data_IF_839076640761
#
_entry.id   IF_839076640761
#
_cell.length_a   1.000
_cell.length_b   1.000
_cell.length_c   1.000
_cell.angle_alpha   90.00
_cell.angle_beta   90.00
_cell.angle_gamma   90.00
#
_symmetry.space_group_name_H-M   'P 1'
#
loop_
_entity.id
_entity.type
_entity.pdbx_description
1 polymer ?
#
# COMPACT_ATOMS: atom_id res chain seq x y z
N UNK A 1 23.09 -12.10 7.00
CA UNK A 1 22.19 -12.69 6.15
C UNK A 1 22.42 -13.86 5.74
N UNK A 2 21.47 -14.80 5.41
CA UNK A 2 21.49 -16.23 4.72
C UNK A 2 20.40 -15.76 3.80
N UNK A 3 20.59 -15.50 2.79
CA UNK A 3 20.01 -14.82 1.78
C UNK A 3 19.12 -15.97 0.55
N UNK A 4 19.79 -17.24 0.72
CA UNK A 4 19.23 -18.19 -0.49
C UNK A 4 18.28 -18.77 0.82
N UNK A 5 18.50 -18.51 1.97
CA UNK A 5 17.72 -19.68 3.09
C UNK A 5 16.26 -18.77 2.96
N UNK A 6 16.41 -17.47 3.25
CA UNK A 6 15.30 -16.42 2.76
C UNK A 6 14.30 -16.73 1.93
N UNK A 7 15.30 -16.95 0.42
CA UNK A 7 14.21 -17.15 -0.67
C UNK A 7 13.86 -17.92 -0.67
N UNK A 8 14.17 -19.13 -0.61
CA UNK A 8 13.85 -20.93 -0.19
C UNK A 8 12.55 -20.67 0.55
N UNK A 9 12.80 -19.70 1.58
CA UNK A 9 11.59 -19.92 2.67
C UNK A 9 10.43 -19.37 2.29
N UNK A 10 10.19 -18.50 1.85
CA UNK A 10 9.41 -17.68 1.21
C UNK A 10 9.19 -17.69 -0.67
N UNK A 11 9.99 -18.58 -1.05
CA UNK A 11 10.05 -18.77 -2.11
C UNK A 11 10.00 -17.82 -3.31
N UNK A 12 11.19 -16.71 -2.94
CA UNK A 12 11.66 -15.56 -4.22
C UNK A 12 11.90 -16.18 -5.44
N UNK A 13 11.72 -15.42 -6.20
CA UNK A 13 12.09 -15.84 -7.83
C UNK A 13 13.66 -15.32 -7.70
N UNK A 14 13.87 -13.95 -7.77
CA UNK A 14 15.24 -13.16 -8.01
C UNK A 14 15.36 -11.80 -7.14
N UNK A 15 16.79 -12.05 -6.65
CA UNK A 15 17.45 -10.70 -5.99
C UNK A 15 18.50 -10.09 -7.12
N UNK A 16 18.16 -9.09 -7.20
CA UNK A 16 19.23 -8.45 -8.55
C UNK A 16 19.61 -7.17 -7.56
N UNK A 17 21.25 -7.28 -7.17
CA UNK A 17 22.34 -6.30 -6.91
C UNK A 17 22.73 -5.54 -8.14
N UNK A 18 21.83 -4.13 -8.01
CA UNK A 18 22.79 -3.46 -9.48
C UNK A 18 23.89 -2.56 -8.81
N UNK A 19 25.36 -1.95 -9.48
CA UNK A 19 26.37 -1.28 -9.01
C UNK A 19 26.43 -0.59 -10.26
N UNK A 20 26.55 0.48 -9.99
CA UNK A 20 27.54 1.35 -11.60
C UNK A 20 28.29 2.15 -10.49
N UNK A 21 29.49 1.77 -11.39
CA UNK A 21 30.83 2.84 -10.57
C UNK A 21 30.24 4.45 -11.26
N UNK A 22 29.66 4.46 -12.12
CA UNK A 22 30.05 6.17 -12.68
C UNK A 22 28.90 6.88 -12.08
N UNK A 23 27.73 6.43 -11.43
CA UNK A 23 26.69 6.87 -11.25
C UNK A 23 26.75 7.14 -9.39
N UNK A 24 27.85 5.44 -8.88
CA UNK A 24 27.60 5.38 -7.74
C UNK A 24 26.28 4.53 -7.11
N UNK A 25 25.48 3.81 -7.81
CA UNK A 25 24.33 3.62 -7.57
C UNK A 25 24.51 2.29 -7.33
N UNK A 26 24.03 2.21 -6.10
CA UNK A 26 23.73 1.03 -5.20
C UNK A 26 22.40 0.44 -5.22
N UNK A 27 21.83 -0.40 -5.58
CA UNK A 27 20.34 -0.71 -5.29
C UNK A 27 19.93 -2.07 -5.52
N UNK A 28 18.56 -2.63 -4.76
CA UNK A 28 18.49 -4.44 -4.50
C UNK A 28 17.12 -4.39 -5.36
N UNK A 29 16.82 -4.57 -6.44
CA UNK A 29 15.55 -5.50 -7.12
C UNK A 29 15.21 -6.87 -6.31
N UNK A 30 14.26 -7.47 -5.78
CA UNK A 30 14.00 -8.28 -5.68
C UNK A 30 12.16 -8.36 -6.11
N UNK A 31 12.69 -9.45 -6.88
CA UNK A 31 11.03 -10.21 -7.45
C UNK A 31 10.82 -11.03 -6.28
N UNK A 32 9.68 -11.30 -5.66
CA UNK A 32 8.79 -12.39 -5.32
C UNK A 32 8.15 -13.10 -6.08
N UNK A 33 7.33 -12.88 -6.85
CA UNK A 33 6.41 -13.82 -7.77
C UNK A 33 6.00 -12.87 -9.17
N UNK A 34 5.88 -13.21 -10.15
CA UNK A 34 5.30 -13.17 -11.63
C UNK A 34 4.33 -14.19 -11.89
N UNK A 35 3.74 -14.90 -11.28
CA UNK A 35 3.07 -15.97 -11.55
C UNK A 35 1.33 -14.99 -12.23
N UNK A 36 1.25 -13.93 -11.72
CA UNK A 36 -0.10 -13.21 -12.08
C UNK A 36 0.34 -12.46 -13.62
N UNK A 37 1.63 -12.62 -14.06
CA UNK A 37 2.14 -11.91 -14.65
C UNK A 37 3.07 -10.60 -14.14
N UNK A 38 4.01 -9.79 -15.00
CA UNK A 38 5.40 -8.93 -14.03
C UNK A 38 4.56 -8.60 -13.15
N UNK A 39 5.61 -8.43 -12.55
CA UNK A 39 5.74 -7.35 -11.11
C UNK A 39 5.93 -6.21 -11.18
N UNK A 40 5.03 -5.58 -10.31
CA UNK A 40 5.19 -4.39 -10.40
C UNK A 40 5.35 -3.77 -8.77
N UNK A 41 6.16 -2.91 -9.07
CA UNK A 41 6.64 -2.39 -7.38
C UNK A 41 7.40 -0.82 -7.16
N UNK A 42 7.12 0.01 -6.26
CA UNK A 42 8.24 0.91 -6.40
C UNK A 42 9.10 1.14 -6.11
N UNK A 43 9.81 2.46 -6.53
CA UNK A 43 11.62 2.34 -6.02
C UNK A 43 11.68 2.95 -4.59
N UNK A 44 12.38 2.58 -3.79
CA UNK A 44 12.69 3.56 -2.60
C UNK A 44 13.65 3.89 -2.48
N UNK A 45 13.87 5.36 -1.77
CA UNK A 45 15.37 5.54 -1.65
C UNK A 45 15.74 6.09 -0.50
N UNK A 46 16.23 5.22 0.33
CA UNK A 46 16.69 5.56 1.88
C UNK A 46 18.15 5.26 2.66
N UNK A 47 18.72 5.79 3.35
CA UNK A 47 19.42 5.37 3.80
C UNK A 47 19.78 4.28 4.64
N UNK A 48 20.18 3.22 4.66
CA UNK A 48 20.34 2.10 5.47
C UNK A 48 21.71 2.29 6.34
N UNK A 49 22.06 1.55 7.29
CA UNK A 49 23.04 1.31 8.22
C UNK A 49 23.70 -0.03 7.64
N UNK A 50 23.20 -0.51 7.57
CA UNK A 50 23.99 -1.59 6.08
C UNK A 50 23.28 -2.08 4.98
N UNK A 51 24.05 -2.98 4.23
CA UNK A 51 23.89 -3.64 3.14
C UNK A 51 22.40 -4.27 3.78
N UNK A 52 22.78 -5.11 4.53
CA UNK A 52 22.00 -6.09 4.83
C UNK A 52 20.59 -5.88 5.02
N UNK A 53 20.01 -4.46 6.10
CA UNK A 53 18.70 -4.18 5.85
C UNK A 53 18.41 -3.33 4.94
N UNK A 54 18.76 -3.19 3.61
CA UNK A 54 18.08 -2.90 2.61
C UNK A 54 18.23 -4.13 2.02
N UNK A 55 18.47 -5.00 1.86
CA UNK A 55 18.28 -6.05 1.09
C UNK A 55 16.85 -6.85 1.72
N UNK A 56 16.88 -7.26 3.23
CA UNK A 56 16.13 -7.47 3.69
C UNK A 56 14.67 -6.55 3.77
N UNK A 57 14.87 -5.30 3.57
CA UNK A 57 13.72 -4.27 3.35
C UNK A 57 13.29 -4.30 1.97
N UNK A 58 13.97 -4.65 1.07
CA UNK A 58 13.75 -4.61 -0.33
C UNK A 58 12.81 -6.57 -0.71
N UNK A 59 13.50 -7.42 0.07
CA UNK A 59 12.52 -8.46 -0.01
C UNK A 59 11.47 -8.19 0.85
N UNK A 60 11.41 -7.99 1.97
CA UNK A 60 10.09 -7.60 2.53
C UNK A 60 8.88 -7.14 1.74
N UNK A 61 9.13 -6.22 1.69
CA UNK A 61 8.64 -4.92 0.29
C UNK A 61 7.99 -5.88 -0.86
N UNK A 62 9.00 -6.52 -1.49
CA UNK A 62 8.28 -7.40 -2.30
C UNK A 62 7.35 -8.47 -2.48
N UNK A 63 7.52 -9.21 -1.28
CA UNK A 63 6.64 -9.82 -0.82
C UNK A 63 5.07 -9.48 -0.56
N UNK A 64 5.35 -8.27 0.19
CA UNK A 64 4.39 -7.39 0.63
C UNK A 64 3.21 -6.59 -1.15
N UNK A 65 4.06 -6.73 -1.52
CA UNK A 65 3.66 -6.40 -2.92
C UNK A 65 2.69 -7.74 -3.88
N UNK A 66 3.27 -8.84 -4.17
CA UNK A 66 2.72 -9.88 -4.50
C UNK A 66 1.00 -10.10 -3.57
N UNK A 67 1.14 -9.75 -2.36
CA UNK A 67 -0.05 -9.81 -1.64
C UNK A 67 -1.22 -8.71 -2.14
N UNK A 68 -0.26 -7.47 -2.20
CA UNK A 68 -1.09 -6.45 -2.59
C UNK A 68 -1.40 -6.83 -3.83
N UNK A 69 -1.01 -6.75 -4.97
CA UNK A 69 -1.41 -6.63 -6.26
C UNK A 69 -2.36 -8.08 -6.52
N UNK A 70 -2.40 -9.30 -5.94
CA UNK A 70 -3.45 -9.84 -5.73
C UNK A 70 -4.57 -9.83 -5.14
N UNK A 71 -4.60 -9.75 -4.19
CA UNK A 71 -5.51 -8.96 -3.51
C UNK A 71 -6.32 -8.07 -3.82
N UNK A 72 -5.78 -7.17 -4.10
CA UNK A 72 -6.34 -5.91 -5.53
C UNK A 72 -7.34 -6.33 -6.50
N UNK A 73 -7.10 -7.95 -7.26
CA UNK A 73 -7.88 -8.33 -8.01
C UNK A 73 -6.43 -8.10 -10.00
N UNK A 74 -5.30 -7.36 -9.35
CA UNK A 74 -4.31 -7.15 -10.41
C UNK A 74 -3.81 -8.85 -11.09
N UNK A 75 -3.51 -8.50 -12.82
CA UNK A 75 -2.89 -9.27 -12.90
C UNK A 75 -1.20 -8.67 -13.44
N UNK A 76 -0.54 -9.05 -11.96
CA UNK A 76 0.70 -8.03 -11.56
C UNK A 76 1.30 -9.10 -10.56
N UNK A 77 2.47 -9.34 -10.62
CA UNK A 77 3.30 -9.95 -9.52
C UNK A 77 3.96 -8.42 -8.42
N UNK A 78 4.80 -9.20 -7.70
CA UNK A 78 5.34 -8.33 -6.60
C UNK A 78 6.87 -8.39 -6.78
N UNK A 79 6.98 -7.05 -6.45
CA UNK A 79 8.59 -6.64 -6.62
C UNK A 79 8.82 -5.15 -5.88
N UNK A 80 10.10 -4.91 -5.78
CA UNK A 80 10.50 -3.82 -4.74
C UNK A 80 11.86 -3.35 -5.26
N UNK A 81 11.95 -2.28 -5.71
CA UNK A 81 13.55 -1.81 -5.59
C UNK A 81 14.04 -0.79 -4.36
N UNK A 82 14.94 -0.93 -3.82
CA UNK A 82 15.37 0.07 -2.41
C UNK A 82 16.53 0.17 -3.24
N UNK A 83 17.18 1.91 -3.40
CA UNK A 83 18.49 2.21 -4.12
C UNK A 83 19.01 2.91 -2.25
N UNK A 84 19.92 2.74 -2.04
CA UNK A 84 20.94 2.62 -1.03
C UNK A 84 21.44 4.29 -1.22
N UNK A 85 21.06 5.14 -0.38
CA UNK A 85 21.42 6.45 -0.46
C UNK A 85 20.23 7.58 -0.38
N UNK A 86 20.71 8.58 0.38
CA UNK A 86 19.91 10.16 0.68
C UNK A 86 19.71 10.75 0.22
N UNK A 87 18.23 10.67 -0.11
CA UNK A 87 17.01 10.97 -1.01
C UNK A 87 17.24 12.32 -1.29
N UNK A 88 17.82 13.09 -0.40
CA UNK A 88 17.85 14.84 -0.04
C UNK A 88 18.99 15.31 -0.87
N UNK A 89 20.37 14.29 -1.04
CA UNK A 89 21.32 14.69 -1.38
C UNK A 89 21.94 13.70 -2.60
N UNK A 90 21.90 12.70 -2.60
CA UNK A 90 22.53 11.63 -3.71
C UNK A 90 21.80 11.33 -4.73
N UNK A 91 20.68 12.07 -5.26
CA UNK A 91 19.79 12.02 -6.24
C UNK A 91 20.84 12.48 -7.11
N UNK A 92 20.66 12.08 -8.68
CA UNK A 92 20.92 12.31 -10.23
C UNK A 92 20.16 11.90 -11.13
N UNK A 93 20.49 12.43 -12.23
CA UNK A 93 19.91 11.99 -13.29
C UNK A 93 20.55 10.54 -13.72
N UNK A 94 22.12 10.56 -13.61
CA UNK A 94 23.19 9.63 -13.88
C UNK A 94 22.46 8.25 -13.40
N UNK A 95 22.45 8.50 -11.71
CA UNK A 95 22.25 7.37 -10.92
C UNK A 95 20.39 6.84 -11.93
N UNK A 96 19.61 7.43 -11.24
CA UNK A 96 18.42 7.06 -12.22
C UNK A 96 18.14 6.47 -13.75
N UNK A 97 18.97 7.21 -14.48
CA UNK A 97 19.24 6.47 -15.63
C UNK A 97 19.88 4.94 -15.52
N UNK A 98 20.59 4.76 -14.74
CA UNK A 98 21.82 3.21 -14.52
C UNK A 98 20.74 2.81 -14.09
N UNK A 99 20.37 2.99 -13.16
CA UNK A 99 18.86 2.40 -12.94
C UNK A 99 18.18 2.05 -13.87
N UNK A 100 17.31 2.51 -14.58
CA UNK A 100 16.65 2.82 -15.57
C UNK A 100 16.84 1.56 -16.46
N UNK A 101 17.97 1.69 -17.23
CA UNK A 101 19.09 0.21 -17.64
C UNK A 101 18.89 -1.15 -16.90
N UNK A 102 19.13 -1.17 -16.03
CA UNK A 102 18.95 -2.02 -15.18
C UNK A 102 17.44 -3.23 -15.10
N UNK A 103 16.42 -1.56 -14.94
CA UNK A 103 15.46 -2.65 -15.62
C UNK A 103 15.10 -2.69 -16.32
N UNK A 104 15.19 -2.37 -17.76
CA UNK A 104 15.34 -2.73 -19.10
C UNK A 104 15.93 -4.09 -19.05
N UNK A 105 17.16 -4.13 -19.07
CA UNK A 105 17.64 -5.55 -18.91
C UNK A 105 17.14 -6.65 -18.35
N UNK A 106 15.74 -6.46 -17.49
CA UNK A 106 15.10 -7.66 -17.30
C UNK A 106 13.47 -7.48 -18.10
N UNK A 107 13.77 -6.73 -19.31
CA UNK A 107 12.57 -6.97 -20.33
C UNK A 107 11.24 -7.49 -19.89
N UNK A 108 11.37 -6.60 -18.83
CA UNK A 108 9.62 -6.26 -18.79
C UNK A 108 9.12 -7.35 -17.49
N UNK A 109 9.80 -8.59 -16.86
CA UNK A 109 9.43 -9.33 -15.88
C UNK A 109 9.89 -8.23 -14.64
N UNK A 110 9.90 -6.69 -14.53
CA UNK A 110 9.77 -5.98 -13.55
C UNK A 110 9.25 -4.64 -13.50
N UNK A 111 8.29 -4.42 -13.72
CA UNK A 111 7.85 -2.85 -13.52
C UNK A 111 8.11 -2.11 -12.01
N UNK A 112 8.32 -0.76 -12.33
CA UNK A 112 8.58 0.37 -11.24
C UNK A 112 7.85 1.47 -11.06
N UNK A 113 7.92 1.79 -10.14
CA UNK A 113 6.71 3.27 -9.72
C UNK A 113 7.75 4.26 -8.87
N UNK A 114 6.84 5.07 -8.13
CA UNK A 114 7.59 6.15 -7.08
C UNK A 114 7.42 5.13 -5.59
N UNK A 115 7.82 5.33 -5.14
CA UNK A 115 7.66 5.15 -3.48
C UNK A 115 8.48 6.05 -2.88
N UNK A 116 8.53 6.13 -1.07
CA UNK A 116 9.42 6.72 -0.47
C UNK A 116 11.17 6.98 -0.75
N UNK A 117 11.28 8.32 -1.16
CA UNK A 117 12.48 8.63 -1.22
C UNK A 117 12.51 8.83 -2.96
N UNK A 118 12.19 8.60 -3.80
CA UNK A 118 11.58 8.75 -4.92
C UNK A 118 10.36 9.98 -5.49
N UNK A 119 10.49 10.08 -6.36
CA UNK A 119 9.34 10.91 -7.13
C UNK A 119 9.45 10.57 -8.37
N UNK A 120 8.27 11.50 -9.29
CA UNK A 120 7.34 11.52 -10.67
C UNK A 120 9.13 12.20 -11.57
N UNK A 121 10.20 13.26 -11.16
CA UNK A 121 10.93 13.48 -11.43
C UNK A 121 12.06 12.21 -12.04
N UNK A 122 12.35 11.50 -10.86
CA UNK A 122 13.18 10.50 -10.96
C UNK A 122 12.56 8.92 -11.83
N UNK A 123 10.74 8.90 -11.87
CA UNK A 123 10.67 7.93 -12.76
C UNK A 123 10.85 8.63 -13.90
N UNK A 124 10.64 9.81 -14.65
CA UNK A 124 11.10 10.44 -15.74
C UNK A 124 12.55 10.23 -16.18
N UNK A 125 13.35 9.64 -15.26
CA UNK A 125 15.00 9.71 -15.55
C UNK A 125 14.97 8.09 -15.94
N UNK A 126 14.40 7.64 -15.30
CA UNK A 126 14.34 6.15 -15.78
C UNK A 126 13.79 6.09 -16.86
N UNK A 127 12.46 6.48 -17.14
CA UNK A 127 11.63 6.49 -18.40
C UNK A 127 12.31 6.69 -19.66
N UNK A 128 13.39 7.42 -19.38
CA UNK A 128 14.67 7.78 -20.65
C UNK A 128 15.08 6.86 -21.31
N UNK A 129 15.51 5.09 -20.55
CA UNK A 129 15.93 4.19 -20.78
C UNK A 129 15.13 3.19 -20.72
N UNK A 130 13.75 3.20 -20.36
CA UNK A 130 12.82 1.29 -20.42
C UNK A 130 10.95 2.10 -20.14
N UNK A 131 10.40 1.38 -20.93
CA UNK A 131 9.26 1.60 -20.91
C UNK A 131 8.89 0.74 -19.37
N UNK A 132 9.43 0.14 -18.93
CA UNK A 132 8.97 -0.67 -17.44
C UNK A 132 8.67 0.34 -16.41
N UNK A 133 7.85 1.84 -16.71
CA UNK A 133 8.16 2.57 -15.90
C UNK A 133 6.57 3.33 -15.17
N UNK A 134 5.89 3.26 -13.98
CA UNK A 134 4.37 3.73 -14.15
C UNK A 134 4.44 4.72 -12.81
N UNK A 135 3.73 5.50 -13.08
CA UNK A 135 3.47 6.65 -12.83
C UNK A 135 3.97 7.74 -12.58
N UNK A 136 3.98 8.17 -14.47
CA UNK A 136 4.07 9.41 -14.82
C UNK A 136 3.27 10.32 -14.92
N UNK A 137 3.96 11.62 -14.54
CA UNK A 137 3.08 13.02 -14.19
C UNK A 137 1.56 12.73 -15.63
N UNK A 138 2.11 12.94 -16.78
CA UNK A 138 1.88 13.07 -17.71
C UNK A 138 0.34 11.59 -18.26
N UNK A 139 -0.01 10.65 -16.93
CA UNK A 139 -0.43 9.64 -16.86
C UNK A 139 -1.23 9.85 -15.54
N UNK A 140 -0.94 8.81 -14.96
CA UNK A 140 -1.50 8.50 -13.11
C UNK A 140 -1.42 9.33 -12.76
N UNK A 141 -0.14 10.35 -12.40
CA UNK A 141 0.35 10.44 -11.50
C UNK A 141 0.35 11.00 -10.18
N UNK A 142 -0.06 11.38 -9.16
CA UNK A 142 -0.52 11.47 -8.17
C UNK A 142 -1.48 10.56 -7.41
N UNK A 143 -0.70 9.18 -6.71
CA UNK A 143 -1.67 8.46 -6.55
C UNK A 143 -2.50 8.44 -5.00
N UNK A 144 -2.79 9.88 -4.65
CA UNK A 144 -3.19 9.58 -3.02
C UNK A 144 -4.45 10.21 -3.13
N UNK A 145 -5.35 10.43 -4.11
CA UNK A 145 -6.60 10.76 -4.20
C UNK A 145 -7.55 9.53 -4.09
N UNK A 146 -6.56 8.58 -4.84
CA UNK A 146 -7.02 6.93 -5.24
C UNK A 146 -7.37 6.33 -4.08
N UNK A 147 -5.78 6.47 -3.30
CA UNK A 147 -5.70 5.56 -2.20
C UNK A 147 -6.67 6.24 -0.94
N UNK A 148 -7.37 7.72 -1.37
CA UNK A 148 -8.06 8.05 -0.20
C UNK A 148 -9.65 7.05 -0.68
N UNK A 149 -9.67 7.59 -1.91
CA UNK A 149 -11.28 7.14 -2.36
C UNK A 149 -11.21 5.77 -1.57
N UNK A 150 -9.89 4.72 -2.26
CA UNK A 150 -9.57 3.39 -1.88
C UNK A 150 -10.52 2.75 -0.29
N UNK A 151 -9.59 3.73 0.28
CA UNK A 151 -9.60 3.51 2.24
C UNK A 151 -10.92 3.94 2.41
N UNK A 152 -11.83 5.13 1.94
CA UNK A 152 -13.36 5.68 1.85
C UNK A 152 -14.28 4.11 2.03
N UNK A 153 -13.99 3.53 0.48
CA UNK A 153 -14.40 3.12 0.19
C UNK A 153 -14.45 1.22 0.93
N UNK A 154 -13.12 1.17 1.90
CA UNK A 154 -13.19 0.17 2.67
C UNK A 154 -13.95 0.74 3.85
N UNK A 155 -13.62 1.57 4.37
CA UNK A 155 -14.71 1.92 5.96
C UNK A 155 -16.21 1.78 5.35
N UNK A 156 -16.27 1.92 4.13
CA UNK A 156 -18.01 1.99 3.80
C UNK A 156 -18.28 0.43 3.91
N UNK A 157 -17.78 -0.45 3.55
CA UNK A 157 -17.89 -2.05 4.00
C UNK A 157 -17.25 -2.45 5.30
N UNK A 158 -16.81 -2.09 6.05
CA UNK A 158 -16.48 -2.00 7.62
C UNK A 158 -17.75 -2.03 8.13
N UNK A 159 -18.15 -0.65 7.85
CA UNK A 159 -19.35 0.34 8.41
C UNK A 159 -20.60 -0.80 8.23
N UNK A 160 -20.86 -1.36 7.22
CA UNK A 160 -21.79 -2.40 6.65
C UNK A 160 -21.84 -3.24 7.42
N UNK A 161 -20.46 -3.97 7.93
CA UNK A 161 -20.99 -5.13 8.63
C UNK A 161 -20.91 -5.23 10.53
N UNK A 162 -20.16 -4.00 10.81
CA UNK A 162 -20.65 -3.68 12.17
C UNK A 162 -21.81 -2.65 11.89
N UNK A 163 -22.18 -1.86 11.80
CA UNK A 163 -23.43 -1.00 11.54
C UNK A 163 -24.47 -1.17 11.28
N UNK A 164 -24.15 -2.52 10.21
CA UNK A 164 -25.65 -2.63 9.21
C UNK A 164 -25.74 -1.95 7.91
N UNK A 165 -24.65 -0.88 7.86
CA UNK A 165 -25.51 0.04 6.67
C UNK A 165 -24.25 0.62 6.45
N UNK A 166 -23.89 1.30 4.97
CA UNK A 166 -22.96 1.74 4.69
C UNK A 166 -22.72 3.31 5.17
N UNK A 167 -23.62 4.31 5.41
CA UNK A 167 -24.08 5.55 5.85
C UNK A 167 -23.04 6.14 7.23
N UNK A 168 -22.54 7.09 7.09
CA UNK A 168 -21.42 7.70 7.90
C UNK A 168 -21.71 8.83 8.78
N UNK A 169 -22.92 9.13 8.16
CA UNK A 169 -23.63 10.33 8.59
C UNK A 169 -23.61 10.50 10.47
N UNK A 170 -23.24 11.23 10.97
CA UNK A 170 -23.46 10.87 12.92
C UNK A 170 -22.14 9.85 13.36
N UNK A 171 -21.86 9.03 12.18
CA UNK A 171 -20.60 8.59 12.97
C UNK A 171 -19.26 9.72 13.15
N UNK A 172 -18.21 9.23 14.09
CA UNK A 172 -17.32 9.56 14.42
C UNK A 172 -15.59 9.06 13.89
N UNK A 173 -15.10 9.66 13.32
CA UNK A 173 -13.72 8.91 13.01
C UNK A 173 -12.70 9.74 13.28
N UNK A 174 -11.88 8.79 14.19
CA UNK A 174 -10.48 9.60 14.44
C UNK A 174 -9.37 9.52 13.45
N UNK A 175 -8.99 10.36 12.62
CA UNK A 175 -7.98 10.13 12.02
C UNK A 175 -6.47 10.67 12.24
N UNK A 176 -5.57 9.54 12.23
CA UNK A 176 -4.19 9.88 12.95
C UNK A 176 -3.36 10.12 11.48
N UNK A 177 -3.09 11.27 11.72
CA UNK A 177 -2.16 12.27 10.23
C UNK A 177 -3.17 12.77 8.85
N UNK A 178 -3.43 13.82 8.57
CA UNK A 178 -4.07 14.49 7.99
C UNK A 178 -2.83 15.12 7.10
N UNK A 179 -1.98 14.05 5.97
CA UNK A 179 -0.98 14.14 5.11
C UNK A 179 -2.05 14.23 3.79
N UNK A 180 -1.13 14.17 3.04
CA UNK A 180 -1.63 13.93 1.46
C UNK A 180 -3.26 12.80 1.37
N UNK A 181 -2.94 11.76 1.90
CA UNK A 181 -4.15 10.71 1.61
C UNK A 181 -5.19 10.98 3.03
N UNK A 182 -4.46 11.64 3.86
CA UNK A 182 -5.78 11.22 5.23
C UNK A 182 -6.25 12.80 5.27
N UNK A 183 -5.80 13.09 4.33
CA UNK A 183 -6.81 15.08 4.29
C UNK A 183 -7.55 14.52 3.52
N UNK A 184 -7.62 14.02 1.90
CA UNK A 184 -8.36 13.45 0.94
C UNK A 184 -9.63 12.26 1.49
N UNK A 185 -8.95 11.95 2.95
CA UNK A 185 -9.86 10.68 3.12
C UNK A 185 -10.75 11.57 4.26
N UNK A 186 -10.06 12.69 4.89
CA UNK A 186 -11.13 13.28 5.86
C UNK A 186 -12.46 14.33 5.00
N UNK A 187 -11.94 14.69 3.98
CA UNK A 187 -12.81 15.51 2.58
C UNK A 187 -14.23 14.72 2.11
N UNK A 188 -13.46 13.39 2.05
CA UNK A 188 -14.66 12.12 1.49
C UNK A 188 -15.93 11.85 2.88
N UNK A 189 -15.51 11.56 3.84
CA UNK A 189 -15.75 11.43 5.14
C UNK A 189 -16.82 12.40 5.86
N UNK A 190 -16.10 13.96 5.41
CA UNK A 190 -17.33 15.13 5.97
C UNK A 190 -17.82 15.27 4.49
N UNK A 191 -17.63 14.93 3.49
CA UNK A 191 -18.99 14.68 2.85
C UNK A 191 -20.38 14.13 2.94
N UNK A 192 -19.51 13.20 3.10
CA UNK A 192 -20.15 12.01 4.17
C UNK A 192 -21.06 12.01 5.48
N UNK A 193 -21.05 13.37 5.72
CA UNK A 193 -21.55 13.65 6.93
C UNK A 193 -20.83 12.78 8.37
N UNK A 194 -19.64 12.45 8.57
CA UNK A 194 -19.49 12.21 9.70
C UNK A 194 -18.27 13.09 10.14
N UNK A 195 -18.44 12.76 11.61
CA UNK A 195 -17.81 13.80 12.28
C UNK A 195 -16.10 13.51 12.32
N UNK A 196 -14.94 14.36 12.59
CA UNK A 196 -13.68 14.18 12.41
C UNK A 196 -13.08 14.53 13.35
N UNK A 197 -12.41 14.01 14.43
CA UNK A 197 -11.44 14.08 15.38
C UNK A 197 -9.83 13.61 14.43
N UNK A 198 -8.98 14.72 14.67
CA UNK A 198 -8.16 14.85 13.48
C UNK A 198 -6.35 15.16 14.39
N UNK A 199 -5.30 14.33 14.10
CA UNK A 199 -4.31 14.60 14.81
C UNK A 199 -3.52 14.94 13.37
N UNK A 200 -2.09 15.97 13.74
CA UNK A 200 -1.02 15.32 12.84
C UNK A 200 0.81 16.04 13.54
N UNK A 201 1.29 16.10 13.27
CA UNK A 201 2.75 16.86 13.72
C UNK A 201 3.06 17.69 13.21
N UNK A 202 2.29 17.69 11.80
CA UNK A 202 2.40 19.63 11.38
C UNK A 202 1.26 20.29 11.40
N UNK A 203 1.34 21.23 12.40
CA UNK A 203 0.22 22.24 12.64
C UNK A 203 -0.90 22.67 11.32
N UNK A 204 -0.20 22.94 10.55
CA UNK A 204 -0.39 23.34 9.31
C UNK A 204 -1.56 22.53 8.20
N UNK A 205 -1.20 21.24 8.46
CA UNK A 205 -2.06 20.76 7.87
C UNK A 205 -3.16 19.88 9.14
N UNK A 206 -3.29 20.26 10.43
CA UNK A 206 -3.98 20.01 11.27
C UNK A 206 -4.84 21.86 11.10
N UNK A 207 -4.52 22.76 10.74
CA UNK A 207 -5.11 24.23 10.77
C UNK A 207 -5.86 23.99 9.43
N UNK A 208 -5.39 23.80 8.51
CA UNK A 208 -6.02 23.36 7.01
C UNK A 208 -7.42 22.41 6.82
N UNK A 209 -7.02 21.44 7.63
CA UNK A 209 -8.06 20.24 7.89
C UNK A 209 -9.23 20.74 8.69
N UNK A 210 -9.11 21.32 9.92
CA UNK A 210 -10.20 21.81 10.93
C UNK A 210 -10.84 23.05 10.06
N UNK A 211 -9.89 23.68 9.53
CA UNK A 211 -10.83 24.92 8.79
C UNK A 211 -12.07 24.30 7.78
N UNK A 212 -11.44 23.15 7.42
CA UNK A 212 -12.22 23.35 5.89
C UNK A 212 -12.98 21.59 5.89
N UNK A 213 -13.08 21.03 6.81
CA UNK A 213 -13.93 19.69 7.68
C UNK A 213 -14.24 20.10 8.80
N UNK A 214 -14.39 21.28 9.56
CA UNK A 214 -15.15 21.20 10.90
C UNK A 214 -14.75 20.70 11.76
N UNK A 215 -13.60 19.76 11.84
CA UNK A 215 -13.08 18.68 12.52
C UNK A 215 -12.30 19.22 13.86
N UNK A 216 -12.83 17.99 14.93
CA UNK A 216 -12.15 18.51 16.39
C UNK A 216 -10.36 17.96 16.11
N UNK A 217 -9.91 19.09 16.37
CA UNK A 217 -7.79 18.58 16.75
C UNK A 217 -8.26 17.81 18.41
N UNK A 218 -7.10 17.03 18.51
CA UNK A 218 -6.69 16.03 19.57
C UNK A 218 -5.09 16.34 19.48
N UNK A 219 -4.21 16.20 20.67
CA UNK A 219 -2.82 16.05 20.37
C UNK A 219 -2.57 14.72 20.11
N UNK A 220 -0.71 14.52 19.35
CA UNK A 220 -1.04 13.30 18.79
C UNK A 220 -1.19 11.73 19.47
N UNK A 221 -0.56 12.14 21.30
CA UNK A 221 -0.79 11.20 21.93
C UNK A 221 -2.33 10.52 22.25
N UNK A 222 -3.14 11.59 22.28
CA UNK A 222 -4.70 11.64 22.68
C UNK A 222 -5.30 11.12 22.04
N UNK A 223 -5.10 10.69 20.77
CA UNK A 223 -5.67 10.13 19.49
C UNK A 223 -6.05 8.73 19.50
N UNK A 224 -5.30 7.95 20.62
CA UNK A 224 -5.96 6.63 20.80
C UNK A 224 -7.15 6.41 21.87
N UNK A 225 -7.47 7.26 22.92
CA UNK A 225 -7.84 7.09 23.62
C UNK A 225 -8.94 8.05 23.31
N UNK A 226 -9.64 8.51 22.20
CA UNK A 226 -10.93 9.51 21.95
C UNK A 226 -12.20 8.56 21.71
N UNK A 227 -13.09 9.19 22.01
CA UNK A 227 -14.37 8.29 22.01
C UNK A 227 -14.99 8.84 20.17
N UNK A 228 -14.58 7.35 19.53
CA UNK A 228 -14.85 7.34 18.51
C UNK A 228 -15.67 6.34 17.97
N UNK A 229 -16.35 5.53 16.45
CA UNK A 229 -16.57 4.75 16.05
C UNK A 229 -15.42 3.83 15.17
N UNK A 230 -14.52 4.85 14.77
CA UNK A 230 -13.79 4.16 13.26
C UNK A 230 -12.39 4.64 14.21
N UNK A 231 -11.85 4.41 14.12
CA UNK A 231 -9.97 4.74 13.76
C UNK A 231 -9.34 4.43 12.74
N UNK A 232 -8.23 5.49 12.19
CA UNK A 232 -8.01 5.81 10.64
C UNK A 232 -6.63 5.90 10.86
N UNK A 233 -5.49 4.91 10.92
CA UNK A 233 -4.65 5.32 10.88
C UNK A 233 -3.64 5.86 9.61
N UNK A 234 -3.15 6.82 9.52
CA UNK A 234 -2.96 7.54 7.84
C UNK A 234 -1.83 8.31 8.10
N UNK A 235 -0.86 7.92 9.32
CA UNK A 235 0.58 8.39 9.32
C UNK A 235 1.67 7.49 9.15
N UNK A 236 2.06 6.71 10.37
CA UNK A 236 3.08 5.64 10.37
C UNK A 236 2.47 4.39 10.73
N UNK A 237 3.11 3.31 10.50
CA UNK A 237 2.64 2.03 10.67
C UNK A 237 3.34 1.36 12.15
N UNK A 238 3.32 0.67 12.29
CA UNK A 238 3.35 -0.33 14.15
C UNK A 238 2.70 0.78 14.97
N UNK A 239 1.64 1.37 14.62
CA UNK A 239 0.84 2.17 15.01
C UNK A 239 -0.33 1.04 16.11
N UNK A 240 -0.84 -0.14 16.06
CA UNK A 240 -1.47 -0.78 16.85
C UNK A 240 -0.62 -2.24 17.50
N UNK A 241 -0.13 -1.91 18.33
CA UNK A 241 0.59 -2.74 19.45
C UNK A 241 0.07 -2.54 21.06
N UNK A 242 0.67 -2.97 21.81
CA UNK A 242 0.52 -3.49 23.04
C UNK A 242 0.55 -2.30 24.04
N UNK A 243 0.99 -1.25 23.41
CA UNK A 243 0.72 0.27 24.34
C UNK A 243 -0.88 0.82 23.66
N UNK A 244 -0.78 0.81 22.66
CA UNK A 244 -2.03 1.69 21.67
C UNK A 244 -3.27 1.02 21.67
N UNK A 245 -3.36 -0.57 21.60
CA UNK A 245 -4.92 -1.25 21.71
C UNK A 245 -5.37 -0.53 22.68
N UNK A 246 -4.92 -0.94 24.13
CA UNK A 246 -5.69 -1.22 25.48
C UNK A 246 -6.64 0.37 25.30
N UNK A 247 -6.14 1.25 24.60
CA UNK A 247 -6.55 2.85 24.87
C UNK A 247 -7.69 3.57 23.64
N UNK A 248 -7.64 1.89 22.74
CA UNK A 248 -8.82 2.39 21.53
C UNK A 248 -10.27 2.10 22.10
N UNK A 249 -11.20 2.74 21.62
CA UNK A 249 -12.51 2.88 22.29
C UNK A 249 -13.45 2.27 20.74
N UNK A 250 -12.39 2.75 19.47
CA UNK A 250 -13.27 1.97 18.71
C UNK A 250 -13.88 0.84 18.29
N UNK A 251 -14.84 0.30 17.21
CA UNK A 251 -15.13 -0.79 16.43
C UNK A 251 -14.63 -0.95 15.42
N UNK A 252 -14.14 -0.01 14.66
CA UNK A 252 -13.36 -0.30 13.83
C UNK A 252 -11.64 0.30 13.46
N UNK A 253 -10.91 -0.46 12.93
CA UNK A 253 -9.86 -0.19 12.83
C UNK A 253 -9.82 0.03 11.06
N UNK A 254 -9.26 1.74 10.70
CA UNK A 254 -9.54 0.81 8.76
C UNK A 254 -8.71 2.33 8.63
N UNK A 255 -7.25 2.53 8.28
CA UNK A 255 -6.67 3.33 7.67
C UNK A 255 -5.44 3.44 6.52
N UNK A 256 -4.95 4.40 6.06
CA UNK A 256 -3.74 3.97 5.03
C UNK A 256 -2.19 3.71 5.35
N UNK A 257 -1.86 3.91 6.39
CA UNK A 257 -0.83 3.66 6.94
C UNK A 257 -0.50 1.95 6.16
N UNK A 258 0.58 1.87 5.72
CA UNK A 258 1.39 0.93 6.05
C UNK A 258 2.01 0.09 7.25
N UNK A 259 1.76 -1.42 7.01
CA UNK A 259 2.32 -2.16 7.96
C UNK A 259 1.63 -1.65 9.66
N UNK A 260 0.59 -1.47 9.54
CA UNK A 260 -0.50 -1.17 10.88
C UNK A 260 -0.20 -2.14 11.90
N UNK A 261 -0.58 -3.27 11.67
CA UNK A 261 -0.04 -3.92 13.13
C UNK A 261 1.36 -4.02 13.13
N UNK A 262 1.90 -3.81 14.37
CA UNK A 262 3.62 -4.27 15.08
C UNK A 262 3.94 -5.41 14.71
N UNK A 263 2.79 -6.51 14.76
CA UNK A 263 3.29 -7.91 15.02
C UNK A 263 1.68 -8.61 14.73
N UNK A 264 1.78 -9.63 14.38
CA UNK A 264 0.66 -10.37 13.27
C UNK A 264 0.08 -10.25 14.70
N UNK A 265 0.54 -10.84 16.17
CA UNK A 265 -0.15 -11.56 17.28
C UNK A 265 -1.53 -10.15 17.76
N UNK A 266 -0.64 -9.20 17.58
CA UNK A 266 -2.30 -7.64 16.88
C UNK A 266 -3.35 -7.86 16.66
N UNK A 267 -3.56 -8.61 15.55
CA UNK A 267 -4.13 -8.89 14.29
C UNK A 267 -5.72 -9.65 15.29
N UNK A 268 -4.98 -10.87 15.77
CA UNK A 268 -5.66 -11.77 17.01
C UNK A 268 -6.49 -11.05 18.34
N UNK A 269 -5.35 -10.02 19.03
CA UNK A 269 -6.10 -9.14 20.27
C UNK A 269 -7.18 -8.35 20.03
N UNK A 270 -7.30 -7.28 18.44
CA UNK A 270 -8.14 -7.03 18.03
C UNK A 270 -9.35 -7.64 17.34
N UNK A 271 -9.92 -8.73 17.07
CA UNK A 271 -9.95 -9.95 17.03
C UNK A 271 -11.08 -10.10 18.27
N UNK A 272 -10.60 -10.74 19.51
CA UNK A 272 -10.67 -10.72 20.29
C UNK A 272 -11.68 -9.58 21.16
N UNK A 273 -11.23 -8.84 21.10
CA UNK A 273 -11.64 -8.11 21.57
C UNK A 273 -13.15 -7.13 20.80
N UNK A 274 -13.31 -7.78 19.52
CA UNK A 274 -14.35 -7.65 18.73
C UNK A 274 -14.17 -6.01 18.42
N UNK A 275 -12.96 -5.74 17.73
CA UNK A 275 -12.29 -4.48 16.87
C UNK A 275 -12.38 -5.22 15.64
N UNK A 276 -12.89 -4.96 14.96
CA UNK A 276 -12.73 -5.19 13.74
C UNK A 276 -11.15 -4.31 12.70
N UNK A 277 -10.54 -5.00 12.52
CA UNK A 277 -9.51 -4.62 11.58
C UNK A 277 -9.67 -4.80 9.84
N UNK A 278 -9.50 -3.73 9.07
CA UNK A 278 -9.63 -3.96 7.87
C UNK A 278 -7.66 -4.16 7.75
N UNK A 279 -7.70 -5.29 6.87
CA UNK A 279 -5.86 -5.44 7.03
C UNK A 279 -5.56 -4.01 5.54
N UNK A 280 -4.15 -3.65 6.16
CA UNK A 280 -3.79 -2.56 5.44
C UNK A 280 -3.69 -1.92 4.14
N UNK A 281 -3.09 -3.57 3.51
CA UNK A 281 -2.93 -3.53 2.15
C UNK A 281 -3.75 -3.84 1.28
N UNK A 282 -4.73 -4.55 1.83
CA UNK A 282 -6.19 -4.38 1.02
C UNK A 282 -6.81 -3.06 0.33
N UNK A 283 -7.15 -2.33 2.18
CA UNK A 283 -7.71 -1.20 1.85
C UNK A 283 -6.81 0.39 1.42
N UNK A 284 -5.52 -0.07 1.73
CA UNK A 284 -4.78 1.30 1.16
C UNK A 284 -4.31 0.85 -0.68
N UNK A 285 -5.29 -0.24 -1.24
CA UNK A 285 -4.65 -1.04 -3.07
C UNK A 285 -5.04 0.47 -3.98
N UNK A 286 -5.81 1.05 -3.41
CA UNK A 286 -6.07 2.47 -4.27
C UNK A 286 -4.91 2.87 -5.18
N UNK A 287 -4.22 3.43 -4.74
CA UNK A 287 -2.93 3.86 -5.03
C UNK A 287 -1.98 2.98 -6.48
N UNK A 288 -1.76 1.42 -6.34
CA UNK A 288 -1.20 0.83 -7.14
C UNK A 288 -2.39 0.08 -7.85
N UNK A 289 -3.72 0.46 -8.00
CA UNK A 289 -4.60 0.35 -9.17
C UNK A 289 -4.70 1.18 -9.95
N UNK A 290 -4.35 2.49 -9.47
CA UNK A 290 -4.54 3.56 -10.30
C UNK A 290 -2.75 3.77 -11.40
N UNK A 291 -1.77 3.46 -10.79
CA UNK A 291 -0.35 3.33 -11.24
C UNK A 291 -0.83 1.78 -12.43
N UNK A 292 -1.45 0.95 -11.77
CA UNK A 292 -1.72 -0.24 -13.18
C UNK A 292 -2.65 0.01 -13.66
N UNK A 293 -3.30 1.24 -13.98
CA UNK A 293 -4.45 1.69 -15.10
C UNK A 293 -3.10 1.84 -16.13
N UNK A 294 -2.15 2.36 -15.72
CA UNK A 294 -1.12 2.98 -16.91
C UNK A 294 -0.55 1.58 -18.08
N UNK A 295 -0.66 0.97 -17.44
CA UNK A 295 -0.53 -0.63 -18.09
C UNK A 295 -1.45 -1.05 -19.13
N UNK A 296 -2.65 -0.41 -19.17
CA UNK A 296 -3.33 -1.30 -19.97
C UNK A 296 -3.47 -0.24 -21.38
N UNK A 297 -3.31 -1.81 -22.33
CA UNK A 297 -3.55 -1.76 -23.84
C UNK A 297 -4.13 -0.21 -24.13
N UNK A 298 -5.13 -0.01 -23.99
CA UNK A 298 -5.40 1.27 -24.47
C UNK A 298 -5.18 2.92 -23.72
N UNK A 299 -4.23 2.50 -22.81
CA UNK A 299 -3.56 3.69 -22.62
C UNK A 299 -4.42 3.87 -20.44
N UNK A 300 -3.61 5.05 -20.14
CA UNK A 300 -3.95 5.39 -18.90
C UNK A 300 -6.12 5.77 -19.27
N UNK A 301 -6.61 5.97 -17.97
CA UNK A 301 -7.81 6.42 -17.81
C UNK A 301 -8.19 6.66 -16.50
N UNK A 302 -8.67 7.89 -16.54
CA UNK A 302 -9.47 8.25 -14.90
C UNK A 302 -10.09 7.12 -14.13
N UNK A 303 -11.40 7.55 -15.08
CA UNK A 303 -12.60 6.73 -14.85
C UNK A 303 -12.55 5.17 -14.45
N UNK A 304 -11.90 4.26 -15.47
CA UNK A 304 -11.73 3.39 -15.56
C UNK A 304 -11.00 3.07 -13.56
N UNK A 305 -9.77 3.78 -13.30
CA UNK A 305 -8.87 3.42 -12.55
C UNK A 305 -10.05 3.77 -11.08
N UNK A 306 -10.81 5.00 -11.12
CA UNK A 306 -11.51 5.00 -10.38
C UNK A 306 -13.16 3.99 -9.96
N UNK A 307 -13.44 3.45 -11.39
CA UNK A 307 -14.39 2.38 -11.00
C UNK A 307 -13.07 1.11 -10.35
N UNK A 308 -12.49 0.70 -10.44
CA UNK A 308 -11.70 -0.45 -10.32
C UNK A 308 -11.28 -0.04 -8.91
N UNK A 309 -10.85 1.24 -8.10
CA UNK A 309 -10.70 1.74 -7.11
C UNK A 309 -12.12 1.44 -6.23
N UNK A 310 -12.82 1.63 -6.47
CA UNK A 310 -13.90 1.25 -5.91
C UNK A 310 -14.96 -0.47 -5.64
N UNK A 311 -13.52 -1.16 -6.01
CA UNK A 311 -13.88 -2.69 -6.23
C UNK A 311 -13.51 -2.86 -4.45
N UNK A 312 -12.41 -1.49 -4.32
CA UNK A 312 -11.79 -2.33 -2.56
C UNK A 312 -13.08 -2.23 -1.70
N UNK A 313 -14.13 -1.86 -1.33
CA UNK A 313 -15.43 -2.03 -0.70
C UNK A 313 -15.83 -3.97 -1.08
N UNK A 314 -15.79 -4.46 -2.37
CA UNK A 314 -16.16 -5.79 -2.45
C UNK A 314 -14.91 -6.53 -2.12
N UNK A 315 -13.72 -6.15 -2.12
CA UNK A 315 -12.70 -7.05 -1.18
C UNK A 315 -12.33 -7.03 0.14
N UNK A 316 -12.51 -5.88 0.34
CA UNK A 316 -13.05 -5.77 1.89
C UNK A 316 -13.84 -6.67 2.31
N UNK A 317 -14.87 -6.87 1.76
CA UNK A 317 -16.07 -8.08 2.60
C UNK A 317 -15.61 -9.24 1.75
N UNK A 318 -15.18 -9.35 0.99
CA UNK A 318 -14.21 -10.63 0.90
C UNK A 318 -13.62 -11.38 1.83
N UNK A 319 -12.74 -10.74 2.29
CA UNK A 319 -11.72 -10.91 3.50
C UNK A 319 -12.73 -10.62 4.80
N UNK A 320 -13.57 -10.45 5.00
CA UNK A 320 -14.24 -10.32 6.30
C UNK A 320 -15.19 -11.34 6.33
N UNK A 321 -15.59 -12.02 4.91
CA UNK A 321 -16.41 -13.10 5.06
C UNK A 321 -15.51 -14.37 5.14
N UNK A 322 -14.48 -14.13 4.42
CA UNK A 322 -13.39 -15.23 4.63
C UNK A 322 -13.08 -15.65 6.19
N UNK A 323 -12.53 -14.55 7.36
CA UNK A 323 -12.60 -14.41 8.22
C UNK A 323 -13.11 -14.67 9.21
N UNK A 324 -14.69 -15.02 8.81
CA UNK A 324 -15.88 -15.24 9.49
C UNK A 324 -16.03 -16.48 9.51
N UNK A 325 -16.07 -17.04 7.98
CA UNK A 325 -16.07 -18.41 7.60
C UNK A 325 -15.28 -19.50 8.18
N UNK A 326 -14.15 -19.06 8.33
CA UNK A 326 -13.17 -20.01 8.86
C UNK A 326 -12.49 -19.53 10.26
N UNK A 327 -13.24 -18.33 11.09
CA UNK A 327 -12.92 -18.05 12.63
C UNK A 327 -11.75 -17.60 12.64
N UNK A 328 -10.90 -16.92 11.56
CA UNK A 328 -9.54 -15.81 12.08
C UNK A 328 -9.27 -14.87 11.75
N UNK A 329 -8.45 -14.48 12.55
CA UNK A 329 -8.19 -13.09 12.30
C UNK A 329 -8.37 -12.54 10.65
N UNK A 330 -8.89 -10.97 10.32
CA UNK A 330 -8.52 -10.48 9.33
C UNK A 330 -7.27 -10.55 8.69
N UNK A 331 -6.40 -9.96 9.12
CA UNK A 331 -4.78 -10.14 8.33
C UNK A 331 -4.28 -11.22 7.72
N UNK A 332 -4.83 -12.45 8.49
CA UNK A 332 -4.61 -13.90 8.10
C UNK A 332 -5.63 -14.50 6.95
N UNK A 333 -6.99 -13.76 6.99
CA UNK A 333 -7.62 -14.04 6.00
C UNK A 333 -7.44 -13.25 4.35
N UNK A 334 -7.23 -12.04 4.82
CA UNK A 334 -6.40 -11.15 3.43
C UNK A 334 -5.44 -11.94 2.73
N UNK A 335 -4.45 -12.60 3.64
CA UNK A 335 -2.97 -13.54 3.08
C UNK A 335 -3.90 -14.81 2.17
N UNK A 336 -5.06 -15.38 2.77
CA UNK A 336 -5.31 -16.40 2.23
C UNK A 336 -6.09 -16.19 1.25
N UNK A 337 -6.79 -14.71 0.92
CA UNK A 337 -7.41 -14.35 -0.54
C UNK A 337 -6.60 -14.26 -1.41
N UNK A 338 -5.56 -13.60 -1.47
CA UNK A 338 -4.62 -13.18 -1.99
C UNK A 338 -3.91 -14.80 -2.96
N UNK A 339 -3.35 -15.47 -2.09
CA UNK A 339 -2.88 -16.73 -2.09
C UNK A 339 -3.91 -17.47 -2.79
N UNK A 340 -5.23 -18.10 -2.44
CA UNK A 340 -6.03 -18.40 -3.10
C UNK A 340 -6.30 -17.79 -4.52
N UNK A 341 -5.68 -16.66 -5.18
CA UNK A 341 -6.15 -16.12 -6.10
C UNK A 341 -4.97 -16.42 -6.58
N UNK A 342 -3.78 -16.51 -6.54
CA UNK A 342 -2.65 -16.68 -7.28
C UNK A 342 -2.46 -18.03 -7.75
N UNK A 343 -3.12 -19.57 -6.72
CA UNK A 343 -3.18 -20.25 -7.17
C UNK A 343 -4.24 -21.13 -7.69
N UNK A 344 -5.51 -19.89 -8.28
CA UNK A 344 -6.51 -20.26 -8.64
C UNK A 344 -5.56 -19.58 -10.36
N UNK A 345 -5.31 -18.74 -10.74
CA UNK A 345 -4.95 -18.29 -11.50
C UNK A 345 -3.82 -19.11 -12.10
N UNK A 346 -2.82 -19.44 -11.60
CA UNK A 346 -1.85 -20.20 -12.08
C UNK A 346 -2.82 -21.73 -12.54
N UNK A 347 -3.33 -22.52 -11.95
CA UNK A 347 -3.72 -23.56 -12.77
C UNK A 347 -4.61 -23.58 -14.01
N UNK A 348 -5.46 -22.33 -14.01
CA UNK A 348 -6.34 -21.65 -15.31
C UNK A 348 -5.30 -21.66 -16.66
N UNK A 349 -4.38 -21.45 -15.96
CA UNK A 349 -2.93 -21.16 -17.05
C UNK A 349 -2.19 -21.96 -17.48
N UNK A 350 -1.93 -23.43 -17.00
CA UNK A 350 -1.63 -24.51 -17.47
C UNK A 350 -2.21 -25.28 -18.64
N UNK A 351 -2.67 -24.58 -19.47
CA UNK A 351 -3.34 -24.89 -20.96
C UNK A 351 -2.18 -24.28 -21.90
N UNK A 352 -1.54 -24.85 -22.81
CA UNK A 352 -0.79 -24.51 -23.75
C UNK A 352 -1.57 -23.51 -24.70
N UNK A 353 -0.91 -22.56 -24.82
CA UNK A 353 -1.37 -21.69 -25.72
C UNK A 353 -0.87 -20.41 -26.54
N UNK A 354 -0.44 -20.70 -27.92
CA UNK A 354 1.26 -20.22 -28.25
C UNK A 354 0.25 -18.55 -28.26
N UNK A 355 1.67 -17.89 -27.97
CA UNK A 355 1.68 -16.58 -28.13
C UNK A 355 2.18 -15.64 -29.34
N UNK A 356 1.55 -15.38 -29.97
CA UNK A 356 1.69 -14.93 -31.63
C UNK A 356 2.39 -13.61 -31.15
#
# INVERSE_FOLDING_TARGET
>A
MELFRTMREFDYENVVLCYDKTSDLKAVIAIHDTTLDPALGGCRMWTYDTEEDAINDALRLARGMTYKNAAAGLNLGGAKTVVIGNPRKDKSEALFRSLGRFIDGLNGRYITAEDVGTNMKDMDYISMETNYVAGLAEKSGDPSPFTAYGVFRGIQAACEEVFGTTELSGKTVAIQGVGNVGYNLAKYLHEAGARLIITDIFEDNVKRAVSEFNAEYVKPDDIYGVDCDIFAPCALGAVINDETIPHLKCKIVAGSSNNQLKEEKHGEILQEKGILYVPDFIINAGGVINVAEELHPSGYNKERAMRKVSMVYDNVKKVIQKSKEENIPTCIAADMVAEERIKTIAGIRDNFIKKV
#
